data_IF_498353447689
#
_entry.id   IF_498353447689
#
_cell.length_a   1.000
_cell.length_b   1.000
_cell.length_c   1.000
_cell.angle_alpha   90.00
_cell.angle_beta   90.00
_cell.angle_gamma   90.00
#
_symmetry.space_group_name_H-M   'P 1'
#
loop_
_entity.id
_entity.type
_entity.pdbx_description
1 polymer ?
#
# COMPACT_ATOMS: atom_id res chain seq x y z
N UNK A 1 -37.32 29.09 -23.69
CA UNK A 1 -37.29 27.72 -24.06
C UNK A 1 -36.63 28.02 -25.41
N UNK A 2 -35.40 27.14 -25.97
CA UNK A 2 -34.75 26.79 -26.66
C UNK A 2 -34.66 25.42 -26.64
N UNK A 3 -35.09 24.50 -28.14
CA UNK A 3 -34.78 23.06 -28.04
C UNK A 3 -33.80 22.81 -28.63
N UNK A 4 -33.08 21.87 -28.33
CA UNK A 4 -32.17 21.01 -29.52
C UNK A 4 -32.57 19.82 -29.87
N UNK A 5 -32.57 19.95 -31.23
CA UNK A 5 -32.69 18.24 -31.54
C UNK A 5 -31.72 17.25 -31.57
N UNK A 6 -32.43 16.02 -31.18
CA UNK A 6 -31.48 15.08 -31.08
C UNK A 6 -30.98 14.49 -32.53
N UNK A 7 -29.79 13.80 -32.42
CA UNK A 7 -28.98 13.40 -33.62
C UNK A 7 -28.68 11.64 -33.64
N UNK A 8 -29.78 11.23 -34.60
CA UNK A 8 -29.40 9.70 -34.48
C UNK A 8 -28.05 8.65 -34.48
N UNK A 9 -28.73 7.59 -34.41
CA UNK A 9 -27.46 6.11 -34.45
C UNK A 9 -26.81 6.19 -35.99
N UNK A 10 -25.87 5.52 -35.78
CA UNK A 10 -25.68 4.48 -36.95
C UNK A 10 -24.14 3.79 -36.41
N UNK A 11 -24.34 2.32 -35.97
CA UNK A 11 -23.92 1.08 -37.21
C UNK A 11 -21.96 1.20 -37.67
N UNK A 12 -21.90 0.12 -36.83
CA UNK A 12 -19.98 -0.76 -37.35
C UNK A 12 -19.90 -1.91 -37.29
N UNK A 13 -20.71 -2.44 -38.10
CA UNK A 13 -20.86 -4.34 -37.77
C UNK A 13 -19.06 -4.59 -38.46
N UNK A 14 -18.71 -5.60 -37.98
CA UNK A 14 -17.68 -6.87 -38.81
C UNK A 14 -16.13 -6.39 -38.07
N UNK A 15 -16.27 -7.97 -38.48
CA UNK A 15 -14.62 -8.81 -39.11
C UNK A 15 -13.70 -9.20 -37.69
N UNK A 16 -13.63 -10.29 -38.39
CA UNK A 16 -12.18 -10.90 -37.96
C UNK A 16 -12.03 -11.91 -36.30
N UNK A 17 -12.02 -12.92 -36.46
CA UNK A 17 -11.28 -14.14 -37.12
C UNK A 17 -10.64 -14.75 -36.48
N UNK A 18 -11.40 -16.64 -36.45
CA UNK A 18 -10.13 -17.39 -36.44
C UNK A 18 -8.82 -17.54 -35.60
N UNK A 19 -7.64 -17.84 -34.97
CA UNK A 19 -6.73 -18.86 -35.15
C UNK A 19 -7.20 -19.06 -33.60
N UNK A 20 -7.18 -20.88 -33.82
CA UNK A 20 -6.42 -21.42 -33.28
C UNK A 20 -5.20 -22.02 -33.40
N UNK A 21 -3.97 -21.75 -32.59
CA UNK A 21 -2.68 -22.34 -32.66
C UNK A 21 -2.46 -23.37 -31.50
N UNK A 22 -2.49 -24.13 -31.57
CA UNK A 22 -1.92 -25.39 -30.34
C UNK A 22 -0.44 -24.91 -30.63
N UNK A 23 0.52 -24.75 -29.65
CA UNK A 23 1.74 -24.80 -29.87
C UNK A 23 2.30 -25.69 -28.22
N UNK A 24 2.78 -26.36 -28.84
CA UNK A 24 3.79 -27.65 -27.93
C UNK A 24 4.77 -27.36 -26.95
N UNK A 25 4.39 -28.59 -25.77
CA UNK A 25 5.32 -28.65 -25.14
C UNK A 25 7.05 -28.54 -25.96
N UNK A 26 8.18 -28.02 -25.01
CA UNK A 26 9.28 -28.23 -25.22
C UNK A 26 9.93 -28.46 -24.07
N UNK A 27 9.88 -29.53 -23.85
CA UNK A 27 10.67 -29.88 -22.23
C UNK A 27 12.09 -29.76 -22.73
N UNK A 28 12.57 -28.46 -22.29
CA UNK A 28 13.92 -28.09 -22.09
C UNK A 28 14.89 -28.48 -21.12
N UNK A 29 15.95 -29.53 -21.07
CA UNK A 29 16.63 -30.07 -20.21
C UNK A 29 18.00 -29.00 -20.50
N UNK A 30 18.62 -27.76 -19.16
CA UNK A 30 19.51 -27.59 -19.44
C UNK A 30 20.26 -27.66 -17.54
N UNK A 31 21.74 -27.48 -17.33
CA UNK A 31 22.43 -28.48 -16.96
C UNK A 31 22.86 -28.32 -15.26
N UNK A 32 23.15 -29.36 -14.81
CA UNK A 32 24.08 -29.47 -13.55
C UNK A 32 25.24 -28.06 -13.66
N UNK A 33 24.87 -27.04 -12.67
CA UNK A 33 25.87 -26.08 -12.63
C UNK A 33 26.58 -26.65 -11.12
N UNK A 34 28.60 -26.66 -11.53
CA UNK A 34 29.22 -26.94 -10.44
C UNK A 34 29.17 -25.86 -9.59
N UNK A 35 28.76 -26.13 -8.44
CA UNK A 35 28.71 -25.40 -7.20
C UNK A 35 30.84 -25.08 -7.09
N UNK A 36 31.29 -23.60 -7.52
CA UNK A 36 32.31 -23.61 -7.14
C UNK A 36 32.89 -22.85 -5.88
N UNK A 37 33.32 -23.25 -4.53
CA UNK A 37 33.21 -23.30 -3.66
C UNK A 37 33.84 -22.15 -3.17
N UNK A 38 33.18 -21.18 -3.18
CA UNK A 38 34.00 -19.52 -2.24
C UNK A 38 35.37 -19.82 -1.13
N UNK A 39 36.03 -19.09 -1.64
CA UNK A 39 36.96 -18.74 -0.50
C UNK A 39 36.77 -18.38 0.65
N UNK A 40 37.38 -18.79 1.95
CA UNK A 40 36.45 -18.47 3.17
C UNK A 40 37.05 -17.33 3.83
N UNK A 41 36.92 -16.20 3.99
CA UNK A 41 37.45 -15.38 4.64
C UNK A 41 38.21 -15.91 5.99
N UNK A 42 39.13 -15.11 6.04
CA UNK A 42 39.72 -14.83 7.42
C UNK A 42 39.21 -14.32 8.68
N UNK A 43 39.11 -15.01 9.90
CA UNK A 43 38.66 -14.62 10.91
C UNK A 43 38.30 -13.28 11.36
N UNK A 44 37.23 -12.48 11.70
CA UNK A 44 37.68 -10.93 11.78
C UNK A 44 37.94 -11.12 13.16
N UNK A 45 38.88 -9.97 13.66
CA UNK A 45 39.31 -9.32 14.83
C UNK A 45 38.84 -9.15 15.99
N UNK A 46 38.42 -9.60 17.31
CA UNK A 46 37.64 -9.43 18.10
C UNK A 46 37.09 -7.28 18.54
N UNK A 47 36.09 -7.33 19.15
CA UNK A 47 35.79 -6.07 18.59
C UNK A 47 35.45 -5.83 20.33
N UNK A 48 36.44 -4.93 20.56
CA UNK A 48 36.87 -4.04 22.15
C UNK A 48 35.20 -4.40 23.11
N UNK A 49 35.16 -4.76 24.00
CA UNK A 49 33.75 -4.86 24.89
C UNK A 49 34.06 -3.09 25.77
N UNK A 50 33.04 -2.65 25.36
CA UNK A 50 32.48 -1.66 25.71
C UNK A 50 31.83 -2.02 27.24
N UNK A 51 31.83 -1.39 28.03
CA UNK A 51 31.52 -2.00 29.38
C UNK A 51 29.98 -1.09 29.32
N UNK A 52 29.27 -1.75 30.11
CA UNK A 52 27.70 -1.60 30.20
C UNK A 52 27.67 -1.01 31.21
N UNK A 53 26.79 -0.16 31.87
CA UNK A 53 26.34 0.96 32.52
C UNK A 53 25.79 2.16 32.86
N UNK A 54 25.02 2.84 32.47
CA UNK A 54 24.30 3.84 32.67
C UNK A 54 23.19 4.12 33.14
N UNK A 55 22.38 3.25 34.27
CA UNK A 55 21.02 3.69 34.71
C UNK A 55 20.68 4.66 34.26
N UNK A 56 19.78 4.53 32.79
CA UNK A 56 18.29 5.77 32.45
C UNK A 56 17.63 5.72 33.67
N UNK A 57 16.97 6.67 34.42
CA UNK A 57 16.27 6.88 35.43
C UNK A 57 14.59 6.58 34.76
N UNK A 58 13.59 5.99 35.75
CA UNK A 58 12.50 5.40 35.08
C UNK A 58 11.54 6.77 34.67
N UNK A 59 11.35 7.26 33.50
CA UNK A 59 10.93 8.17 33.19
C UNK A 59 9.40 7.76 33.08
N UNK A 60 8.88 8.55 34.62
CA UNK A 60 7.60 8.25 34.67
C UNK A 60 6.54 9.53 34.43
N UNK A 61 6.75 9.97 33.23
CA UNK A 61 5.74 10.99 32.47
C UNK A 61 4.90 10.01 31.22
N UNK A 62 3.77 10.03 31.11
CA UNK A 62 2.23 10.71 30.65
C UNK A 62 1.17 9.92 30.94
N UNK A 63 0.53 9.56 32.32
CA UNK A 63 -0.66 8.71 32.04
C UNK A 63 -2.14 9.61 31.38
N UNK A 64 -1.69 10.92 30.98
CA UNK A 64 -3.27 11.79 30.93
C UNK A 64 -3.19 11.97 28.92
N UNK A 65 -1.42 11.77 28.61
CA UNK A 65 -1.65 11.92 26.95
C UNK A 65 -2.09 10.11 26.07
N UNK A 66 -2.27 9.40 26.79
CA UNK A 66 -2.68 7.93 26.64
C UNK A 66 -3.83 7.80 26.21
N UNK A 67 -4.57 8.57 27.06
CA UNK A 67 -5.97 8.35 27.55
C UNK A 67 -7.12 9.28 26.23
N UNK A 68 -5.99 9.99 25.65
CA UNK A 68 -7.04 11.01 24.65
C UNK A 68 -6.27 10.39 23.29
N UNK A 69 -5.73 9.83 23.19
CA UNK A 69 -4.79 8.77 22.07
C UNK A 69 -5.64 7.42 21.71
N UNK A 70 -6.17 6.83 23.07
CA UNK A 70 -6.91 5.63 22.65
C UNK A 70 -8.51 5.66 22.02
N UNK A 71 -8.81 6.83 22.77
CA UNK A 71 -10.84 7.67 22.24
C UNK A 71 -10.06 8.13 20.96
N UNK A 72 -9.41 8.27 20.67
CA UNK A 72 -8.85 8.52 18.77
C UNK A 72 -8.67 7.62 18.55
N UNK A 73 -8.26 6.55 18.67
CA UNK A 73 -7.83 5.14 17.71
C UNK A 73 -9.16 4.95 17.58
N UNK A 74 -9.59 4.91 18.76
CA UNK A 74 -11.66 4.27 18.80
C UNK A 74 -12.32 4.66 18.40
N UNK A 75 -11.95 6.31 17.64
CA UNK A 75 -12.94 7.05 16.85
C UNK A 75 -12.81 6.32 15.52
N UNK A 76 -10.91 6.39 14.80
CA UNK A 76 -10.82 6.13 13.53
C UNK A 76 -11.41 4.72 13.28
N UNK A 77 -10.95 3.27 14.34
CA UNK A 77 -11.61 2.30 14.26
C UNK A 77 -13.18 2.23 13.82
N UNK A 78 -13.81 2.91 14.28
CA UNK A 78 -15.11 3.14 14.06
C UNK A 78 -15.33 3.43 12.72
N UNK A 79 -15.03 4.48 12.38
CA UNK A 79 -14.99 4.90 10.79
C UNK A 79 -14.24 4.15 9.66
N UNK A 80 -13.45 3.80 10.00
CA UNK A 80 -12.65 2.38 9.26
C UNK A 80 -13.68 1.07 8.70
N UNK A 81 -14.85 0.68 10.00
CA UNK A 81 -15.76 0.13 10.37
C UNK A 81 -16.99 0.53 9.33
N UNK A 82 -17.50 2.03 9.61
CA UNK A 82 -18.67 2.14 8.68
C UNK A 82 -18.07 2.71 7.38
N UNK A 83 -16.80 2.79 6.76
CA UNK A 83 -16.21 3.05 5.58
C UNK A 83 -16.71 1.77 4.54
N UNK A 84 -16.07 0.33 5.56
CA UNK A 84 -16.15 -0.88 4.71
C UNK A 84 -17.82 -1.31 4.90
N UNK A 85 -18.54 -0.81 5.89
CA UNK A 85 -19.54 -1.42 5.66
C UNK A 85 -20.39 -0.60 4.62
N UNK A 86 -20.19 0.82 4.20
CA UNK A 86 -20.87 1.31 3.49
C UNK A 86 -20.73 0.55 1.60
N UNK A 87 -22.03 0.97 1.38
CA UNK A 87 -22.38 0.89 -0.24
C UNK A 87 -21.35 2.27 -0.75
N UNK A 88 -20.25 2.50 -1.69
CA UNK A 88 -19.13 3.08 -2.06
C UNK A 88 -19.67 3.20 -3.63
N UNK A 89 -19.53 4.47 -4.07
CA UNK A 89 -19.17 4.48 -5.59
C UNK A 89 -17.83 4.08 -5.73
N UNK A 90 -17.40 3.48 -7.11
CA UNK A 90 -15.64 3.17 -7.06
C UNK A 90 -15.42 3.36 -8.78
N UNK A 91 -14.15 3.50 -8.50
CA UNK A 91 -13.60 3.90 -9.98
C UNK A 91 -12.43 3.20 -9.82
N UNK A 92 -12.24 1.98 -10.57
CA UNK A 92 -10.64 1.92 -10.90
C UNK A 92 -9.66 1.77 -11.77
N UNK A 93 -8.56 2.58 -11.90
CA UNK A 93 -7.94 2.70 -12.90
C UNK A 93 -6.32 2.12 -12.60
N UNK A 94 -6.58 1.30 -13.94
CA UNK A 94 -4.58 1.20 -13.99
C UNK A 94 -3.83 2.15 -13.54
N UNK A 95 -2.60 2.04 -13.82
CA UNK A 95 -1.36 2.61 -13.12
C UNK A 95 -0.04 1.71 -13.96
N UNK A 96 1.06 2.19 -14.21
CA UNK A 96 2.41 1.46 -14.11
C UNK A 96 3.34 2.20 -13.59
N UNK A 97 4.37 1.63 -12.38
CA UNK A 97 5.20 2.28 -12.26
C UNK A 97 6.51 1.17 -12.83
N UNK A 98 7.32 0.44 -11.98
CA UNK A 98 7.80 -0.46 -12.53
C UNK A 98 6.92 -2.14 -12.96
N UNK A 99 5.90 -2.24 -12.09
CA UNK A 99 4.68 -3.02 -12.53
C UNK A 99 3.86 -2.06 -13.02
N UNK A 100 2.82 -3.47 -13.20
CA UNK A 100 1.66 -2.87 -13.53
C UNK A 100 0.62 -3.23 -12.33
N UNK A 101 0.02 -1.77 -12.20
CA UNK A 101 -0.82 -2.02 -10.52
C UNK A 101 -1.94 -1.42 -10.72
N UNK A 102 -2.95 -1.14 -10.18
CA UNK A 102 -4.71 -0.89 -10.29
C UNK A 102 -5.10 0.04 -8.92
N UNK A 103 -5.39 1.17 -8.82
CA UNK A 103 -5.60 2.02 -7.70
C UNK A 103 -7.37 2.14 -8.09
N UNK A 104 -7.84 1.69 -7.05
CA UNK A 104 -9.44 2.01 -6.68
C UNK A 104 -9.84 3.11 -5.72
N UNK A 105 -10.28 3.76 -6.39
CA UNK A 105 -10.70 5.39 -5.26
C UNK A 105 -12.63 4.48 -4.89
N UNK A 106 -12.76 4.97 -3.96
CA UNK A 106 -14.37 4.83 -3.53
C UNK A 106 -14.63 5.46 -2.65
N UNK A 107 -16.10 6.23 -2.95
CA UNK A 107 -16.46 7.43 -2.71
C UNK A 107 -18.27 7.77 -2.04
N UNK A 108 -18.07 8.70 -1.41
CA UNK A 108 -19.82 8.47 -0.44
C UNK A 108 -20.07 9.81 -1.01
N UNK A 109 -21.30 9.84 -1.74
CA UNK A 109 -21.78 11.42 -1.99
C UNK A 109 -20.31 12.27 -2.46
N UNK A 110 -19.75 11.44 -3.50
CA UNK A 110 -19.04 12.66 -4.67
C UNK A 110 -17.66 12.55 -3.31
N UNK A 111 -17.85 12.30 -2.48
CA UNK A 111 -16.07 12.38 -1.68
C UNK A 111 -15.38 11.19 -1.22
N UNK A 112 -14.22 11.13 -1.84
CA UNK A 112 -13.16 9.82 -2.01
C UNK A 112 -13.08 10.02 -0.28
N UNK A 113 -13.39 8.78 0.36
CA UNK A 113 -13.37 8.18 1.49
C UNK A 113 -12.58 6.76 2.04
N UNK A 114 -12.00 6.25 1.08
CA UNK A 114 -11.41 4.81 0.80
C UNK A 114 -10.38 4.92 -0.51
N UNK A 115 -9.26 4.94 -0.46
CA UNK A 115 -8.39 4.15 -2.26
C UNK A 115 -7.66 3.11 -1.55
N UNK A 116 -8.04 2.24 -2.01
CA UNK A 116 -7.25 0.75 -2.26
C UNK A 116 -6.05 0.75 -3.95
N UNK A 117 -4.70 0.48 -3.11
CA UNK A 117 -3.81 0.32 -4.10
C UNK A 117 -3.32 -1.15 -4.36
N UNK A 118 -3.21 -2.06 -5.32
CA UNK A 118 -2.45 -2.87 -5.56
C UNK A 118 -1.52 -2.77 -6.55
N UNK A 119 -0.34 -2.96 -5.91
CA UNK A 119 0.81 -2.26 -6.31
C UNK A 119 1.53 -3.49 -7.56
N UNK A 120 0.20 -5.17 -7.69
CA UNK A 120 0.83 -5.97 -8.24
C UNK A 120 2.20 -7.09 -7.61
N UNK A 121 2.82 -7.40 -8.14
CA UNK A 121 4.01 -8.03 -7.90
C UNK A 121 5.40 -7.57 -8.15
N UNK A 122 6.31 -7.44 -7.60
CA UNK A 122 7.38 -6.87 -7.30
C UNK A 122 8.48 -7.95 -7.26
N UNK A 123 8.98 -8.67 -8.24
CA UNK A 123 10.06 -9.80 -7.97
C UNK A 123 8.70 -10.82 -6.99
N UNK A 124 9.01 -11.38 -5.68
CA UNK A 124 8.68 -12.22 -4.78
C UNK A 124 7.60 -12.13 -4.46
N UNK A 125 7.30 -11.16 -4.10
CA UNK A 125 6.07 -10.03 -3.27
C UNK A 125 5.05 -8.94 -3.71
N UNK A 126 3.77 -9.57 -3.24
CA UNK A 126 2.83 -8.15 -3.70
C UNK A 126 2.58 -7.54 -2.04
N UNK A 127 2.39 -5.92 -2.85
CA UNK A 127 1.83 -5.00 -1.44
C UNK A 127 0.58 -4.72 -2.20
N UNK A 128 -0.54 -4.17 -0.98
CA UNK A 128 -1.72 -3.45 -0.66
C UNK A 128 -1.49 -2.30 -0.42
N UNK A 129 -1.71 -1.30 -0.41
CA UNK A 129 -1.96 -0.15 0.57
C UNK A 129 -3.19 0.56 0.17
N UNK A 130 -3.80 0.68 2.00
CA UNK A 130 -5.65 1.09 1.80
C UNK A 130 -5.37 2.40 2.72
N UNK A 131 -5.89 4.03 1.99
CA UNK A 131 -5.95 4.98 2.80
C UNK A 131 -7.45 4.89 3.08
N UNK A 132 -7.65 5.24 4.57
CA UNK A 132 -8.89 6.01 4.65
C UNK A 132 -9.07 7.33 5.58
N UNK A 133 -10.14 8.15 4.42
CA UNK A 133 -9.94 9.82 4.75
C UNK A 133 -11.37 9.54 6.12
N UNK A 134 -10.96 11.33 6.31
CA UNK A 134 -12.28 11.94 6.87
C UNK A 134 -12.69 13.85 6.57
N UNK A 135 -13.23 13.88 6.11
CA UNK A 135 -13.32 14.86 5.58
C UNK A 135 -11.97 15.23 4.50
N UNK A 136 -11.58 14.92 4.05
CA UNK A 136 -10.07 15.07 3.21
C UNK A 136 -9.08 14.30 4.08
N UNK A 137 -8.99 14.50 4.93
CA UNK A 137 -7.95 14.10 6.09
C UNK A 137 -7.62 12.23 5.96
N UNK A 138 -6.34 12.34 5.91
CA UNK A 138 -5.81 11.06 6.03
C UNK A 138 -6.12 10.50 7.83
N UNK A 139 -6.99 9.91 7.94
CA UNK A 139 -7.26 8.77 9.45
C UNK A 139 -6.72 8.12 9.61
N UNK A 140 -6.87 6.88 8.61
CA UNK A 140 -6.36 5.47 8.40
C UNK A 140 -5.21 5.05 7.36
N UNK A 141 -4.11 4.68 8.06
CA UNK A 141 -3.58 3.54 6.45
C UNK A 141 -3.28 2.20 7.33
N UNK A 142 -3.45 1.28 6.23
CA UNK A 142 -3.04 -0.07 5.92
C UNK A 142 -1.82 -0.51 4.72
N UNK A 143 -1.23 -1.41 4.98
CA UNK A 143 -0.44 -1.99 3.99
C UNK A 143 -0.76 -3.07 4.23
N UNK A 144 -0.76 -4.32 3.44
CA UNK A 144 -0.22 -5.70 3.84
C UNK A 144 0.93 -6.02 2.23
N UNK A 145 2.05 -6.46 2.81
CA UNK A 145 2.91 -6.94 1.95
C UNK A 145 2.59 -8.82 2.28
N UNK A 146 2.77 -9.82 0.60
CA UNK A 146 2.82 -10.84 0.80
C UNK A 146 3.73 -11.07 0.03
N UNK A 147 4.94 -12.20 0.27
CA UNK A 147 5.36 -12.79 -0.03
C UNK A 147 6.52 -13.79 0.89
N UNK A 148 7.88 -14.43 -0.23
CA UNK A 148 8.55 -15.15 0.51
C UNK A 148 9.61 -15.89 -0.61
N UNK A 149 11.17 -16.70 0.11
CA UNK A 149 11.41 -17.23 -0.65
C UNK A 149 11.22 -18.14 -2.24
N UNK A 150 11.46 -18.50 -2.85
CA UNK A 150 11.11 -19.59 -3.63
C UNK A 150 11.58 -20.87 -2.70
N UNK A 151 10.48 -21.33 -3.06
CA UNK A 151 10.10 -22.84 -2.60
C UNK A 151 9.76 -23.22 -0.42
N UNK A 152 9.70 -21.80 -0.36
CA UNK A 152 9.23 -21.41 1.32
C UNK A 152 7.73 -21.12 1.49
N UNK A 153 6.99 -21.31 2.26
CA UNK A 153 5.48 -20.92 2.82
C UNK A 153 6.11 -19.15 2.52
N UNK A 154 5.22 -18.44 1.73
CA UNK A 154 4.78 -16.99 2.19
C UNK A 154 4.45 -17.01 3.27
N UNK A 155 5.11 -15.72 3.35
CA UNK A 155 4.54 -14.43 4.36
C UNK A 155 4.00 -13.62 4.46
N UNK A 156 2.71 -13.05 5.17
CA UNK A 156 2.11 -11.69 5.48
C UNK A 156 2.76 -11.25 6.34
N UNK A 157 2.92 -9.33 6.07
CA UNK A 157 3.36 -8.26 7.18
C UNK A 157 2.37 -7.46 6.85
N UNK A 158 2.24 -6.78 7.71
CA UNK A 158 1.16 -6.15 7.98
C UNK A 158 1.98 -4.85 8.84
N UNK A 159 1.28 -3.16 8.01
CA UNK A 159 1.80 -2.03 8.60
C UNK A 159 0.47 -1.22 9.03
N UNK A 160 0.21 -0.68 9.92
CA UNK A 160 -1.66 -0.11 10.49
C UNK A 160 -0.87 1.23 10.95
N UNK A 161 -1.22 2.35 10.30
CA UNK A 161 -1.10 3.82 11.00
C UNK A 161 -2.64 4.85 11.29
N UNK A 162 -2.19 4.52 12.57
CA UNK A 162 -3.92 5.76 12.77
C UNK A 162 -3.43 7.38 12.50
N UNK A 163 -4.11 8.16 12.32
CA UNK A 163 -3.65 9.42 12.14
C UNK A 163 -4.21 10.48 12.20
N UNK A 164 -3.78 11.20 13.38
CA UNK A 164 -5.03 12.69 13.99
C UNK A 164 -4.18 13.86 13.71
N UNK A 165 -4.63 15.01 12.94
CA UNK A 165 -3.84 16.13 12.58
C UNK A 165 -2.46 16.17 11.77
N UNK A 166 -2.90 15.05 10.87
CA UNK A 166 -1.85 14.97 9.70
C UNK A 166 -0.24 13.88 10.51
N UNK A 167 -0.75 13.63 12.00
CA UNK A 167 0.64 13.35 12.24
C UNK A 167 0.24 11.46 13.19
N UNK A 168 1.01 11.08 12.89
CA UNK A 168 0.90 8.85 13.65
C UNK A 168 0.32 9.18 14.77
N UNK A 169 -0.86 8.88 15.47
CA UNK A 169 -1.19 8.72 17.18
C UNK A 169 -0.99 7.29 17.48
N UNK A 170 -0.90 6.40 16.53
CA UNK A 170 -0.50 4.41 16.86
C UNK A 170 0.12 4.17 15.26
N UNK A 171 1.07 3.22 15.65
CA UNK A 171 1.88 2.44 14.71
C UNK A 171 2.20 1.22 14.98
N UNK A 172 1.10 0.21 14.21
CA UNK A 172 1.27 -0.96 14.51
C UNK A 172 2.71 -2.24 13.45
N UNK A 173 3.14 -2.54 13.69
CA UNK A 173 3.46 -3.60 12.30
C UNK A 173 3.12 -5.39 13.05
N UNK A 174 3.08 -5.94 12.19
CA UNK A 174 2.79 -7.08 12.89
C UNK A 174 1.22 -7.15 13.98
N UNK A 175 0.62 -6.39 13.93
CA UNK A 175 -0.15 -6.42 15.10
C UNK A 175 0.51 -5.72 16.53
N UNK A 176 1.36 -5.33 16.33
CA UNK A 176 2.20 -4.92 17.55
C UNK A 176 2.79 -3.64 17.59
N UNK A 177 2.92 -2.98 19.02
CA UNK A 177 3.30 -1.33 18.48
C UNK A 177 4.91 -1.55 18.04
N UNK A 178 5.05 -0.56 17.09
CA UNK A 178 6.85 -0.39 16.70
C UNK A 178 6.77 0.98 16.35
N UNK A 179 7.91 1.41 16.40
CA UNK A 179 8.32 3.14 16.01
C UNK A 179 8.08 3.66 14.71
N UNK A 180 6.93 4.55 14.38
CA UNK A 180 6.38 5.09 13.93
C UNK A 180 7.73 5.46 12.28
N UNK A 181 7.29 4.97 11.20
CA UNK A 181 8.65 5.99 10.32
C UNK A 181 6.93 5.98 8.76
N UNK A 182 6.95 7.21 8.06
CA UNK A 182 6.59 7.66 8.74
C UNK A 182 5.74 8.10 9.99
N UNK A 183 6.22 9.62 10.61
CA UNK A 183 5.22 10.04 11.84
C UNK A 183 4.38 10.98 11.20
N UNK A 184 4.79 12.24 10.17
CA UNK A 184 4.44 13.14 10.08
C UNK A 184 3.79 13.17 8.31
N UNK A 185 2.62 13.79 8.16
CA UNK A 185 1.59 13.51 6.81
C UNK A 185 1.45 14.70 5.95
N UNK A 186 1.74 14.79 5.41
CA UNK A 186 1.78 16.57 4.25
C UNK A 186 1.12 16.31 2.81
N UNK A 187 0.95 17.30 1.86
CA UNK A 187 0.31 17.45 0.46
C UNK A 187 1.35 16.48 -0.08
N UNK A 188 2.64 16.66 0.42
CA UNK A 188 3.59 15.22 -0.60
C UNK A 188 3.67 14.13 -0.12
N UNK A 189 3.07 13.85 1.01
CA UNK A 189 2.95 12.38 1.32
C UNK A 189 2.02 11.56 0.28
N UNK A 190 2.56 10.26 0.07
CA UNK A 190 2.12 9.89 -1.01
C UNK A 190 0.15 9.51 -0.41
N UNK A 191 -0.37 9.24 0.54
CA UNK A 191 -1.67 9.12 0.38
C UNK A 191 -2.57 10.33 -0.43
N UNK A 192 -2.10 11.20 0.29
CA UNK A 192 -2.42 13.06 0.20
C UNK A 192 -1.87 13.46 -1.92
N UNK A 193 -1.18 12.81 -2.45
CA UNK A 193 -0.74 12.94 -3.54
C UNK A 193 -1.40 11.88 -4.70
N UNK A 194 -2.18 10.67 -4.22
CA UNK A 194 -3.20 9.72 -4.36
C UNK A 194 -4.58 10.31 -4.97
N UNK A 195 -4.63 11.36 -3.61
CA UNK A 195 -5.90 11.51 -3.43
C UNK A 195 -6.15 12.71 -4.44
N UNK A 196 -4.99 13.57 -4.36
CA UNK A 196 -5.21 14.62 -5.71
C UNK A 196 -5.36 14.35 -7.18
N UNK A 197 -4.76 13.25 -7.26
CA UNK A 197 -4.71 12.37 -8.69
C UNK A 197 -5.99 11.56 -9.12
N UNK A 198 -6.94 11.47 -8.18
CA UNK A 198 -7.89 11.27 -8.27
C UNK A 198 -8.89 12.76 -9.41
N UNK A 199 -8.77 13.60 -9.23
CA UNK A 199 -9.82 14.62 -9.93
C UNK A 199 -8.48 14.92 -11.37
N UNK A 200 -6.92 14.52 -11.02
CA UNK A 200 -6.44 15.23 -12.23
C UNK A 200 -6.31 14.14 -13.23
N UNK A 201 -6.19 13.07 -12.88
CA UNK A 201 -6.13 11.62 -13.57
C UNK A 201 -4.24 11.18 -13.84
N UNK A 202 -3.25 12.32 -13.48
CA UNK A 202 -2.06 11.95 -12.91
C UNK A 202 -1.68 10.98 -11.84
N UNK A 203 -1.69 9.98 -12.20
CA UNK A 203 -1.58 8.75 -11.28
C UNK A 203 -0.21 7.99 -11.34
N UNK A 204 0.32 8.17 -12.31
CA UNK A 204 1.65 7.67 -12.29
C UNK A 204 2.55 8.86 -11.83
N UNK A 205 2.66 9.99 -11.81
CA UNK A 205 3.37 11.33 -11.07
C UNK A 205 2.90 11.32 -9.88
N UNK A 206 1.79 10.62 -9.49
CA UNK A 206 1.50 10.67 -7.46
C UNK A 206 1.93 9.14 -7.20
N UNK A 207 2.07 8.23 -7.52
CA UNK A 207 2.56 6.79 -7.45
C UNK A 207 4.23 6.58 -7.76
N UNK A 208 4.47 6.59 -8.67
CA UNK A 208 5.97 5.87 -9.16
C UNK A 208 7.01 7.02 -8.49
N UNK A 209 7.11 8.33 -8.00
CA UNK A 209 8.35 8.82 -7.72
C UNK A 209 8.15 7.70 -6.04
N UNK A 210 9.82 7.39 -6.57
CA UNK A 210 10.74 6.43 -5.56
C UNK A 210 11.74 7.80 -5.20
#
# INVERSE_FOLDING_TARGET
MKKRPAVSASLLASLLGCFLALAACQEGNQPTEQVQALPQRPPEPAAPKIPANSPTPPSTAHPAADLTHEAAVLAIRREFSRINAAPLDSVKRPFRCDTDGTVTFYSEKGQVVKILINWGFLGDGSTVSEYYYQAGKLIFFYETYTGGPAGEPETTNDERIYVQNDKAIRFLKNQRPAPCSPCAFSRSSRPYRVLAAFRSGQLESALCRL
#
